data_IF_077084876604
#
_entry.id   IF_077084876604
#
_cell.length_a   1.000
_cell.length_b   1.000
_cell.length_c   1.000
_cell.angle_alpha   90.00
_cell.angle_beta   90.00
_cell.angle_gamma   90.00
#
_symmetry.space_group_name_H-M   'P 1'
#
loop_
_entity.id
_entity.type
_entity.pdbx_description
1 polymer ?
#
# COMPACT_ATOMS: atom_id res chain seq x y z
N UNK A 1 5.63 -9.88 -1.47
CA UNK A 1 5.75 -10.24 -3.38
C UNK A 1 6.61 -8.81 -3.56
N UNK A 2 8.04 -9.62 -4.67
CA UNK A 2 8.37 -8.03 -5.24
C UNK A 2 8.21 -7.96 -6.73
N UNK A 3 8.05 -7.01 -7.13
CA UNK A 3 7.17 -6.36 -8.29
C UNK A 3 7.98 -7.95 -9.44
N UNK A 4 8.78 -8.13 -9.49
CA UNK A 4 9.22 -9.16 -10.80
C UNK A 4 8.94 -10.59 -10.03
N UNK A 5 8.27 -11.12 -9.30
CA UNK A 5 8.07 -12.18 -8.73
C UNK A 5 6.88 -12.84 -9.56
N UNK A 6 5.71 -12.34 -10.54
CA UNK A 6 4.90 -12.23 -11.36
C UNK A 6 5.26 -12.68 -12.61
N UNK A 7 4.78 -13.52 -13.38
CA UNK A 7 5.45 -14.29 -14.68
C UNK A 7 5.18 -12.93 -15.57
N UNK A 8 3.78 -12.09 -15.55
CA UNK A 8 3.42 -11.23 -16.11
C UNK A 8 3.95 -10.01 -16.04
N UNK A 9 5.34 -9.76 -15.34
CA UNK A 9 6.20 -8.39 -15.39
C UNK A 9 7.47 -8.90 -15.31
N UNK A 10 7.63 -10.14 -15.76
CA UNK A 10 8.89 -10.57 -15.95
C UNK A 10 9.45 -11.31 -15.20
N UNK A 11 8.88 -12.07 -14.00
CA UNK A 11 9.22 -13.35 -13.43
C UNK A 11 9.80 -14.31 -14.12
N UNK A 12 10.10 -15.80 -13.18
CA UNK A 12 11.01 -16.53 -13.26
C UNK A 12 9.76 -17.73 -12.77
N UNK A 13 9.32 -17.69 -11.86
CA UNK A 13 8.04 -18.13 -11.04
C UNK A 13 6.72 -18.55 -12.07
N UNK A 14 6.45 -19.73 -12.64
CA UNK A 14 5.26 -19.64 -13.23
C UNK A 14 3.54 -19.27 -12.38
N UNK A 15 2.97 -18.14 -12.92
CA UNK A 15 2.23 -16.95 -12.44
C UNK A 15 0.19 -17.61 -13.46
N UNK A 16 0.29 -18.59 -13.87
CA UNK A 16 -0.53 -18.75 -15.23
C UNK A 16 -2.09 -18.14 -14.73
N UNK A 17 -2.42 -18.26 -13.46
CA UNK A 17 -4.12 -17.39 -13.16
C UNK A 17 -3.51 -16.12 -13.21
N UNK A 18 -2.72 -15.61 -12.94
CA UNK A 18 -2.76 -14.40 -12.53
C UNK A 18 -2.06 -13.52 -13.95
N UNK A 19 -1.16 -14.30 -14.98
CA UNK A 19 -0.65 -14.02 -16.32
C UNK A 19 -2.25 -13.90 -17.26
N UNK A 20 -3.04 -14.74 -17.00
CA UNK A 20 -4.10 -14.88 -17.91
C UNK A 20 -4.97 -13.52 -16.84
N UNK A 21 -5.65 -13.55 -16.21
CA UNK A 21 -6.01 -12.05 -15.81
C UNK A 21 -5.18 -11.00 -16.29
N UNK A 22 -3.76 -10.36 -16.53
CA UNK A 22 -3.31 -9.73 -16.78
C UNK A 22 -3.49 -9.39 -18.23
N UNK A 23 -3.91 -10.83 -19.18
CA UNK A 23 -3.87 -10.44 -20.78
C UNK A 23 -5.23 -10.33 -21.40
N UNK A 24 -6.02 -10.36 -19.89
CA UNK A 24 -7.75 -10.09 -20.31
C UNK A 24 -8.22 -8.89 -19.92
N UNK A 25 -7.01 -8.30 -19.11
CA UNK A 25 -7.53 -6.98 -17.90
C UNK A 25 -6.59 -6.04 -18.55
N UNK A 26 -6.43 -5.14 -16.99
CA UNK A 26 -5.65 -4.03 -17.24
C UNK A 26 -4.24 -4.32 -16.58
N UNK A 27 -2.95 -4.35 -17.14
CA UNK A 27 -1.58 -3.79 -16.36
C UNK A 27 -1.19 -2.61 -16.03
N UNK A 28 -0.69 -2.32 -14.37
CA UNK A 28 -0.39 -1.37 -13.97
C UNK A 28 1.16 -1.63 -14.15
N UNK A 29 2.05 -0.58 -15.07
CA UNK A 29 3.35 -0.46 -14.75
C UNK A 29 4.18 -0.06 -14.01
N UNK A 30 3.09 0.94 -13.24
CA UNK A 30 3.58 1.80 -12.04
C UNK A 30 2.66 1.93 -10.86
N UNK A 31 2.29 1.25 -9.94
CA UNK A 31 1.27 0.89 -8.91
C UNK A 31 2.87 1.28 -7.74
N UNK A 32 2.34 2.04 -6.81
CA UNK A 32 2.79 2.77 -5.40
C UNK A 32 1.93 1.84 -4.24
N UNK A 33 2.61 1.65 -3.16
CA UNK A 33 2.13 1.29 -2.14
C UNK A 33 2.70 2.08 -1.19
N UNK A 34 2.26 2.02 0.33
CA UNK A 34 3.19 2.34 1.49
C UNK A 34 4.22 1.51 1.51
N UNK A 35 5.60 1.91 2.29
CA UNK A 35 6.67 1.08 2.88
C UNK A 35 6.56 0.25 3.53
N UNK A 36 5.53 -0.48 4.28
CA UNK A 36 4.88 -1.15 5.53
C UNK A 36 3.35 -1.42 5.25
N UNK A 37 3.05 -2.34 5.75
CA UNK A 37 1.68 -3.56 5.72
C UNK A 37 0.51 -2.20 6.39
N UNK A 38 0.65 -1.62 7.39
CA UNK A 38 -0.13 -1.21 8.21
C UNK A 38 -0.87 0.39 7.24
N UNK A 39 0.07 1.45 7.09
CA UNK A 39 -0.27 2.10 6.00
C UNK A 39 -0.50 2.11 4.57
N UNK A 40 0.15 0.90 4.08
CA UNK A 40 -0.70 0.24 2.84
C UNK A 40 -2.14 0.31 2.61
N UNK A 41 -2.42 -0.61 3.44
CA UNK A 41 -3.98 -0.76 4.01
C UNK A 41 -4.75 0.56 4.26
N UNK A 42 -4.09 0.97 5.33
CA UNK A 42 -5.22 2.47 5.84
C UNK A 42 -5.54 3.52 4.12
N UNK A 43 -4.25 3.05 3.68
CA UNK A 43 -4.97 4.33 2.19
C UNK A 43 -5.75 3.70 1.24
N UNK A 44 -5.47 2.04 1.06
CA UNK A 44 -6.47 1.20 0.19
C UNK A 44 -7.84 1.20 0.75
N UNK A 45 -7.78 0.94 1.89
CA UNK A 45 -9.44 0.71 2.32
C UNK A 45 -10.18 2.32 2.32
N UNK A 46 -9.36 3.51 2.30
CA UNK A 46 -9.66 5.09 3.23
C UNK A 46 -9.89 5.57 2.06
N UNK A 47 -8.97 5.18 1.12
CA UNK A 47 -8.61 6.25 -0.26
C UNK A 47 -8.11 7.25 -0.24
N UNK A 48 -7.53 7.30 1.26
CA UNK A 48 -6.50 8.74 2.15
C UNK A 48 -5.18 8.43 2.00
N UNK A 49 -4.53 9.31 2.32
CA UNK A 49 -3.35 9.75 2.38
C UNK A 49 -2.82 8.50 4.10
N UNK A 50 -1.87 7.93 4.83
CA UNK A 50 -2.18 6.92 5.95
C UNK A 50 -2.40 8.46 6.98
N UNK A 51 -1.58 9.13 6.95
CA UNK A 51 -1.25 10.24 7.85
C UNK A 51 -3.24 10.89 8.16
N UNK A 52 -3.72 10.84 7.05
CA UNK A 52 -5.22 11.58 7.25
C UNK A 52 -5.88 10.26 7.69
N UNK A 53 -5.35 8.77 7.46
CA UNK A 53 -6.29 7.65 8.04
C UNK A 53 -5.58 7.35 9.54
N UNK A 54 -5.27 8.05 10.26
CA UNK A 54 -4.73 7.81 11.16
C UNK A 54 -3.95 6.86 12.02
N UNK A 55 -3.00 6.58 10.63
CA UNK A 55 -1.64 5.46 10.30
C UNK A 55 -0.40 6.42 9.84
N UNK A 56 -0.63 7.60 10.44
CA UNK A 56 1.50 8.57 10.50
C UNK A 56 2.19 7.88 11.15
N UNK A 57 2.19 6.69 12.08
CA UNK A 57 3.24 5.77 12.43
C UNK A 57 2.86 4.49 12.93
N UNK A 58 3.35 3.59 12.54
CA UNK A 58 3.29 2.24 12.59
C UNK A 58 3.46 1.29 14.11
N UNK A 59 4.14 2.62 14.95
CA UNK A 59 4.73 2.08 16.35
C UNK A 59 3.92 3.40 17.26
N UNK A 60 2.84 3.07 18.08
CA UNK A 60 2.39 4.44 18.92
C UNK A 60 3.72 5.20 19.70
N UNK A 61 4.69 5.54 18.63
CA UNK A 61 5.87 6.07 19.42
C UNK A 61 5.43 7.71 19.08
N UNK A 62 4.69 8.20 19.92
CA UNK A 62 4.53 9.74 19.92
C UNK A 62 6.10 10.15 21.00
N UNK A 63 6.41 10.62 20.18
CA UNK A 63 7.82 11.71 20.39
C UNK A 63 7.20 12.77 21.45
N UNK A 64 7.32 13.37 22.34
CA UNK A 64 7.02 14.41 22.93
C UNK A 64 7.52 15.59 22.45
N UNK A 65 6.64 16.44 22.18
CA UNK A 65 7.16 18.10 21.14
C UNK A 65 7.01 17.54 20.01
N UNK A 66 6.49 15.91 19.65
CA UNK A 66 7.25 16.30 18.30
C UNK A 66 5.47 17.13 17.53
N UNK A 67 5.25 17.33 16.36
CA UNK A 67 4.29 18.37 15.97
C UNK A 67 3.97 17.15 14.71
N UNK A 68 3.52 15.88 15.07
CA UNK A 68 3.77 14.19 14.82
C UNK A 68 1.96 14.83 13.48
N UNK A 69 2.62 14.21 11.99
CA UNK A 69 1.50 14.24 11.08
C UNK A 69 0.31 12.85 11.71
N UNK A 70 0.02 13.67 12.59
CA UNK A 70 -1.18 12.61 13.35
C UNK A 70 -2.51 13.26 12.94
N UNK A 71 -2.89 13.51 11.40
CA UNK A 71 -4.45 13.12 10.79
C UNK A 71 -4.95 12.03 11.48
N UNK A 72 -5.81 12.43 13.01
CA UNK A 72 -6.91 11.85 13.01
C UNK A 72 -8.05 11.99 11.69
N UNK A 73 -8.72 10.96 11.61
CA UNK A 73 -10.10 11.04 11.17
C UNK A 73 -10.82 11.53 11.88
N UNK A 74 -11.66 13.17 11.92
CA UNK A 74 -12.43 13.25 12.54
C UNK A 74 -13.63 13.15 12.99
N UNK A 75 -13.53 12.29 14.18
CA UNK A 75 -14.73 12.10 15.27
C UNK A 75 -15.61 12.92 15.34
N UNK A 76 -16.51 13.56 14.08
CA UNK A 76 -17.69 13.92 14.05
C UNK A 76 -18.72 12.91 14.94
#
# INVERSE_FOLDING_TARGET
MGFSDIGSYGGEIPTPNIDALAAHGLRFTQFYNNARCSPSRASLLTGLYPHQAGVGHLEEVVVPGSRGLHGQLDTR
#
